data_IF_306047836034
#
_entry.id   IF_306047836034
#
_cell.length_a   1.000
_cell.length_b   1.000
_cell.length_c   1.000
_cell.angle_alpha   90.00
_cell.angle_beta   90.00
_cell.angle_gamma   90.00
#
_symmetry.space_group_name_H-M   'P 1'
#
loop_
_entity.id
_entity.type
_entity.pdbx_description
1 polymer ?
#
# COMPACT_ATOMS: atom_id res chain seq x y z
N UNK A 1 18.99 -6.21 22.98
CA UNK A 1 19.70 -5.31 22.25
C UNK A 1 19.67 -6.12 20.71
N UNK A 2 19.47 -6.88 20.15
CA UNK A 2 19.27 -6.67 18.84
C UNK A 2 18.67 -6.43 18.16
N UNK A 3 17.16 -6.45 18.59
CA UNK A 3 15.77 -6.41 17.90
C UNK A 3 16.29 -4.58 18.36
N UNK A 4 16.54 -3.77 18.44
CA UNK A 4 16.92 -2.66 18.87
C UNK A 4 17.61 -2.31 17.54
N UNK A 5 18.82 -2.64 16.95
CA UNK A 5 19.71 -2.94 16.13
C UNK A 5 18.51 -3.19 14.73
N UNK A 6 17.87 -4.46 14.81
CA UNK A 6 17.08 -4.23 13.49
C UNK A 6 16.09 -3.62 13.36
N UNK A 7 15.43 -3.13 14.06
CA UNK A 7 14.16 -1.95 14.06
C UNK A 7 15.13 -0.93 13.60
N UNK A 8 16.02 -0.73 13.99
CA UNK A 8 17.11 1.10 13.80
C UNK A 8 17.30 0.52 12.16
N UNK A 9 18.48 -0.61 12.08
CA UNK A 9 18.30 -0.95 10.64
C UNK A 9 17.17 -0.57 9.55
N UNK A 10 16.12 -1.12 9.93
CA UNK A 10 14.67 -1.30 9.25
C UNK A 10 14.40 0.26 9.20
N UNK A 11 14.54 1.19 10.00
CA UNK A 11 13.89 2.73 9.74
C UNK A 11 14.76 3.23 8.80
N UNK A 12 16.37 2.97 9.43
CA UNK A 12 16.94 3.39 8.01
C UNK A 12 16.69 3.54 7.01
N UNK A 13 16.63 2.20 6.49
CA UNK A 13 16.41 1.43 5.19
C UNK A 13 14.95 2.28 4.50
N UNK A 14 14.35 2.26 5.46
CA UNK A 14 12.85 3.05 5.05
C UNK A 14 13.46 4.43 4.65
N UNK A 15 13.98 5.11 5.70
CA UNK A 15 13.62 6.74 5.16
C UNK A 15 14.82 7.20 4.45
N UNK A 16 16.05 6.17 3.83
CA UNK A 16 16.44 6.06 2.90
C UNK A 16 15.70 5.91 1.28
N UNK A 17 14.96 4.83 1.40
CA UNK A 17 14.00 4.94 0.38
C UNK A 17 13.18 6.04 0.13
N UNK A 18 12.90 6.83 0.87
CA UNK A 18 11.78 7.64 0.87
C UNK A 18 12.80 9.00 0.04
N UNK A 19 13.94 9.57 0.83
CA UNK A 19 14.78 10.39 0.01
C UNK A 19 15.61 10.35 -1.07
N UNK A 20 15.76 8.98 -1.31
CA UNK A 20 16.06 8.28 -3.01
C UNK A 20 14.90 8.23 -4.08
N UNK A 21 13.73 8.56 -3.94
CA UNK A 21 12.53 8.41 -5.02
C UNK A 21 13.47 9.58 -6.65
N UNK A 22 13.84 8.57 -7.24
CA UNK A 22 14.61 9.26 -8.40
C UNK A 22 13.51 8.99 -9.47
N UNK A 23 13.48 9.74 -10.36
CA UNK A 23 12.80 9.30 -11.88
C UNK A 23 13.00 8.08 -12.55
N UNK A 24 12.12 6.89 -11.92
CA UNK A 24 13.04 5.82 -12.60
C UNK A 24 12.31 5.51 -14.00
N UNK A 25 13.61 5.96 -14.55
CA UNK A 25 13.84 5.84 -16.00
C UNK A 25 13.59 4.36 -16.26
N UNK A 26 12.60 3.68 -17.37
CA UNK A 26 11.85 2.60 -17.35
C UNK A 26 13.59 1.60 -18.19
N UNK A 27 14.11 0.75 -17.29
CA UNK A 27 15.01 -0.07 -17.65
C UNK A 27 14.87 -1.02 -18.92
N UNK A 28 14.06 -0.82 -19.45
CA UNK A 28 14.03 -1.67 -20.66
C UNK A 28 13.49 -0.38 -21.93
N UNK A 29 14.15 -0.16 -23.17
CA UNK A 29 13.66 0.53 -24.00
C UNK A 29 12.41 0.13 -24.64
N UNK A 30 11.76 -1.05 -24.19
CA UNK A 30 10.62 -1.43 -24.90
C UNK A 30 9.54 -0.58 -23.88
N UNK A 31 9.77 -0.21 -22.59
CA UNK A 31 8.84 0.16 -21.48
C UNK A 31 8.69 1.68 -22.05
N UNK A 32 9.80 2.25 -22.24
CA UNK A 32 10.20 3.80 -22.66
C UNK A 32 8.95 3.99 -23.49
N UNK A 33 9.36 3.00 -24.52
CA UNK A 33 9.12 3.71 -26.05
C UNK A 33 7.84 3.54 -26.06
N UNK A 34 6.96 2.30 -25.22
CA UNK A 34 5.63 2.16 -24.89
C UNK A 34 5.16 3.72 -24.20
N UNK A 35 5.56 3.90 -23.48
CA UNK A 35 4.71 5.52 -22.70
C UNK A 35 5.17 6.64 -23.60
N UNK A 36 5.96 6.83 -24.58
CA UNK A 36 6.47 8.11 -25.40
C UNK A 36 4.99 7.62 -26.24
N UNK A 37 5.43 6.62 -27.22
CA UNK A 37 4.36 6.65 -28.11
C UNK A 37 3.09 6.41 -27.69
N UNK A 38 2.04 6.42 -26.69
CA UNK A 38 0.93 6.72 -26.19
C UNK A 38 0.59 7.89 -25.96
N UNK A 39 1.19 9.06 -25.98
CA UNK A 39 0.85 10.80 -25.86
C UNK A 39 1.28 10.87 -27.32
N UNK A 40 2.39 10.44 -28.28
CA UNK A 40 3.19 11.34 -29.23
C UNK A 40 1.90 10.89 -30.44
N UNK A 41 1.87 12.12 -31.70
CA UNK A 41 1.40 12.06 -32.92
C UNK A 41 -0.12 11.99 -32.82
N UNK A 42 -0.69 13.04 -31.41
CA UNK A 42 -2.10 12.91 -31.25
C UNK A 42 -2.40 11.46 -31.25
N UNK A 43 -1.89 10.79 -30.67
CA UNK A 43 -2.36 9.59 -29.33
C UNK A 43 -2.97 10.08 -28.16
N UNK A 44 -3.85 9.15 -27.69
CA UNK A 44 -4.59 9.69 -26.59
C UNK A 44 -4.92 8.52 -26.19
N UNK A 45 -4.07 7.63 -26.24
CA UNK A 45 -3.59 6.10 -25.50
C UNK A 45 -3.12 6.21 -24.41
N UNK A 46 -2.12 7.19 -24.02
CA UNK A 46 -1.71 6.96 -22.75
C UNK A 46 -2.40 8.10 -21.86
N UNK A 47 -3.17 9.15 -22.32
CA UNK A 47 -4.03 9.68 -21.36
C UNK A 47 -5.12 9.03 -20.54
N UNK A 48 -4.81 9.05 -19.12
CA UNK A 48 -5.63 8.36 -18.09
C UNK A 48 -4.66 7.02 -17.64
N UNK A 49 -3.74 6.96 -18.26
CA UNK A 49 -3.37 5.82 -18.06
C UNK A 49 -2.47 5.59 -16.28
N UNK A 50 -1.95 6.77 -15.85
CA UNK A 50 -2.00 7.50 -14.83
C UNK A 50 -3.12 7.10 -13.62
N UNK A 51 -4.47 7.23 -14.11
CA UNK A 51 -5.20 7.06 -13.39
C UNK A 51 -5.87 5.74 -13.11
N UNK A 52 -5.95 5.27 -14.48
CA UNK A 52 -5.62 3.88 -14.55
C UNK A 52 -5.19 2.58 -13.77
N UNK A 53 -3.85 3.15 -13.44
CA UNK A 53 -2.44 3.01 -12.67
C UNK A 53 -3.19 2.67 -11.02
N UNK A 54 -3.48 4.00 -10.97
CA UNK A 54 -4.09 4.37 -9.21
C UNK A 54 -5.44 3.70 -8.92
N UNK A 55 -6.25 3.59 -9.43
CA UNK A 55 -7.44 2.88 -9.90
C UNK A 55 -7.19 1.31 -9.47
N UNK A 56 -6.36 0.49 -10.24
CA UNK A 56 -5.70 -0.75 -10.20
C UNK A 56 -5.02 -0.95 -8.80
N UNK A 57 -4.30 0.08 -8.44
CA UNK A 57 -3.52 -0.01 -7.12
C UNK A 57 -4.45 0.28 -6.21
N UNK A 58 -5.67 1.12 -6.29
CA UNK A 58 -6.71 1.80 -4.94
C UNK A 58 -7.27 0.12 -4.68
N UNK A 59 -8.07 -0.60 -5.63
CA UNK A 59 -9.02 -2.17 -5.40
C UNK A 59 -7.82 -3.06 -4.06
N UNK A 60 -6.79 -3.45 -4.27
CA UNK A 60 -6.43 -4.30 -3.38
C UNK A 60 -6.28 -3.43 -1.24
N UNK A 61 -6.53 -2.21 -1.62
CA UNK A 61 -6.09 -1.59 -0.27
C UNK A 61 -7.69 -1.56 0.11
N UNK A 62 -8.95 -1.31 -1.16
CA UNK A 62 -10.33 -1.04 -0.82
C UNK A 62 -10.53 -2.89 0.15
N UNK A 63 -10.34 -3.98 -0.71
CA UNK A 63 -10.58 -4.87 -0.39
C UNK A 63 -9.94 -5.06 1.07
N UNK A 64 -8.81 -4.93 1.22
CA UNK A 64 -8.22 -5.05 2.46
C UNK A 64 -8.76 -4.23 3.82
N UNK A 65 -8.86 -3.38 3.95
CA UNK A 65 -9.99 -1.88 4.45
C UNK A 65 -11.07 -2.66 4.76
N UNK A 66 -12.51 -3.47 3.41
CA UNK A 66 -13.09 -4.18 3.72
C UNK A 66 -13.46 -5.37 4.64
N UNK A 67 -12.31 -6.28 4.29
CA UNK A 67 -11.77 -7.45 4.87
C UNK A 67 -11.70 -6.98 6.80
N UNK A 68 -11.10 -6.20 6.80
CA UNK A 68 -10.56 -5.90 8.28
C UNK A 68 -11.54 -5.42 8.88
N UNK A 69 -12.73 -4.23 8.63
CA UNK A 69 -14.13 -4.19 9.04
C UNK A 69 -14.59 -5.23 9.19
N UNK A 70 -14.86 -6.15 8.57
CA UNK A 70 -15.89 -7.27 8.83
C UNK A 70 -15.18 -8.24 9.76
N UNK A 71 -14.18 -8.34 9.84
CA UNK A 71 -13.34 -8.90 10.86
C UNK A 71 -13.22 -8.58 12.30
N UNK A 72 -12.88 -7.51 12.51
CA UNK A 72 -13.21 -6.13 13.74
C UNK A 72 -14.22 -6.51 13.97
N UNK A 73 -15.58 -6.54 13.26
CA UNK A 73 -17.06 -6.07 14.20
C UNK A 73 -17.30 -7.84 14.05
N UNK A 74 -16.65 -8.60 13.71
CA UNK A 74 -17.01 -10.14 13.49
C UNK A 74 -16.33 -10.36 15.38
N UNK A 75 -15.37 -10.06 15.43
CA UNK A 75 -14.44 -10.73 16.60
C UNK A 75 -14.57 -10.00 17.58
N UNK A 76 -15.33 -8.60 17.52
CA UNK A 76 -15.06 -7.63 19.05
C UNK A 76 -16.66 -8.00 19.95
N UNK A 77 -16.83 -8.98 19.78
CA UNK A 77 -18.25 -9.34 20.54
C UNK A 77 -17.52 -10.44 21.49
N UNK A 78 -17.05 -10.32 22.36
CA UNK A 78 -17.33 -11.46 24.04
C UNK A 78 -16.06 -10.90 24.83
N UNK A 79 -16.05 -10.17 25.24
CA UNK A 79 -15.64 -9.70 26.33
C UNK A 79 -16.55 -10.28 28.03
N UNK A 80 -16.60 -11.36 28.07
CA UNK A 80 -17.20 -11.64 29.30
C UNK A 80 -17.07 -10.45 30.68
N UNK A 81 -17.84 -10.21 30.88
CA UNK A 81 -18.26 -9.21 32.19
C UNK A 81 -17.54 -10.82 33.21
N UNK A 82 -16.62 -10.16 33.64
CA UNK A 82 -15.90 -10.88 34.62
C UNK A 82 -17.33 -10.68 36.22
N UNK A 83 -17.95 -11.35 36.33
CA UNK A 83 -19.13 -11.29 37.33
C UNK A 83 -18.02 -11.50 38.63
N UNK A 84 -17.65 -10.48 39.54
CA UNK A 84 -17.17 -10.65 40.66
C UNK A 84 -17.57 -11.77 42.11
N UNK A 85 -16.87 -12.25 42.12
CA UNK A 85 -17.42 -13.20 43.31
C UNK A 85 -18.15 -12.42 44.39
N UNK A 86 -18.14 -11.40 44.48
CA UNK A 86 -19.32 -10.42 45.93
C UNK A 86 -20.17 -10.10 45.48
N UNK A 87 -20.91 -10.51 44.92
CA UNK A 87 -22.12 -9.81 44.14
C UNK A 87 -23.19 -10.64 44.83
N UNK A 88 -23.22 -11.46 45.63
CA UNK A 88 -24.18 -12.61 46.52
C UNK A 88 -24.38 -12.20 47.63
#
# INVERSE_FOLDING_TARGET
MKSKHVALVILTIFLVGVFFSTELSAQCAMCTLNAENSTTNGNTQGKGLNDGILFLLAIPYLIAVGVGILWYKKYRKNQPKQVSPFER
#
